data_IF_333404863621
#
_entry.id   IF_333404863621
#
_cell.length_a   1.000
_cell.length_b   1.000
_cell.length_c   1.000
_cell.angle_alpha   90.00
_cell.angle_beta   90.00
_cell.angle_gamma   90.00
#
_symmetry.space_group_name_H-M   'P 1'
#
loop_
_entity.id
_entity.type
_entity.pdbx_description
1 polymer ?
#
# COMPACT_ATOMS: atom_id res chain seq x y z
N UNK A 1 6.03 11.96 12.84
CA UNK A 1 5.36 12.71 12.21
C UNK A 1 3.77 13.20 13.36
N UNK A 2 3.29 14.33 13.75
CA UNK A 2 2.44 14.57 14.53
C UNK A 2 1.60 13.87 13.81
N UNK A 3 0.46 13.39 15.25
CA UNK A 3 -0.80 13.25 14.86
C UNK A 3 -1.76 14.83 14.55
N UNK A 4 -1.47 15.00 13.63
CA UNK A 4 -2.19 16.80 13.22
C UNK A 4 -3.78 15.99 12.51
N UNK A 5 -4.62 16.29 13.44
CA UNK A 5 -6.16 16.10 13.24
C UNK A 5 -6.57 14.80 12.34
N UNK A 6 -6.43 13.64 12.46
CA UNK A 6 -7.57 12.73 11.99
C UNK A 6 -8.69 13.40 12.61
N UNK A 7 -10.05 13.97 11.80
CA UNK A 7 -11.21 14.11 12.06
C UNK A 7 -12.17 13.27 13.26
N UNK A 8 -12.42 13.46 13.97
CA UNK A 8 -13.12 13.15 15.26
C UNK A 8 -14.10 11.67 14.61
N UNK A 9 -15.03 12.25 13.10
CA UNK A 9 -15.82 11.61 12.64
C UNK A 9 -14.61 10.04 11.86
N UNK A 10 -13.84 10.05 11.43
CA UNK A 10 -12.25 8.90 10.85
C UNK A 10 -12.36 8.01 12.47
N UNK A 11 -11.92 8.94 13.48
CA UNK A 11 -11.53 7.93 14.46
C UNK A 11 -12.99 7.55 14.61
N UNK A 12 -14.12 7.89 15.28
CA UNK A 12 -15.34 6.91 15.72
C UNK A 12 -15.84 6.30 14.58
N UNK A 13 -15.19 5.83 13.30
CA UNK A 13 -15.86 4.81 12.34
C UNK A 13 -14.69 4.19 12.38
N UNK A 14 -13.02 4.55 12.53
CA UNK A 14 -11.72 3.53 12.61
C UNK A 14 -11.88 2.63 14.14
N UNK A 15 -12.61 3.32 15.55
CA UNK A 15 -12.75 2.42 16.44
C UNK A 15 -14.00 1.62 16.80
N UNK A 16 -14.97 2.42 15.83
CA UNK A 16 -16.51 1.02 15.95
C UNK A 16 -16.24 0.22 14.82
N UNK A 17 -15.42 0.06 13.77
CA UNK A 17 -14.68 -1.08 12.82
C UNK A 17 -13.84 -1.69 13.54
N UNK A 18 -12.81 -1.57 14.76
CA UNK A 18 -12.10 -2.58 15.43
C UNK A 18 -12.82 -3.59 16.38
N UNK A 19 -13.97 -2.14 17.33
CA UNK A 19 -15.14 -3.23 17.73
C UNK A 19 -16.04 -4.01 16.91
N UNK A 20 -16.35 -3.98 15.90
CA UNK A 20 -17.01 -4.76 14.52
C UNK A 20 -15.93 -5.74 14.25
N UNK A 21 -14.67 -5.83 14.32
CA UNK A 21 -13.77 -6.56 13.61
C UNK A 21 -13.50 -7.82 15.14
N UNK A 22 -13.89 -7.60 16.20
CA UNK A 22 -13.50 -8.29 17.31
C UNK A 22 -15.25 -9.03 17.37
N UNK A 23 -16.20 -8.28 17.27
CA UNK A 23 -17.54 -8.84 16.97
C UNK A 23 -17.46 -9.89 15.79
N UNK A 24 -16.35 -10.10 14.75
CA UNK A 24 -16.29 -10.45 13.53
C UNK A 24 -17.56 -10.28 12.67
N UNK A 25 -18.21 -9.00 12.90
CA UNK A 25 -19.01 -8.35 11.89
C UNK A 25 -17.76 -7.57 10.87
N UNK A 26 -17.39 -8.76 10.03
CA UNK A 26 -16.34 -7.67 9.06
C UNK A 26 -16.76 -6.97 7.97
N UNK A 27 -18.03 -7.03 7.82
CA UNK A 27 -18.46 -6.55 6.61
C UNK A 27 -19.34 -5.11 6.79
N UNK A 28 -19.95 -5.16 8.08
CA UNK A 28 -19.80 -4.06 8.74
C UNK A 28 -18.86 -3.07 8.89
N UNK A 29 -17.72 -3.45 9.47
CA UNK A 29 -16.28 -3.07 9.89
C UNK A 29 -15.81 -2.57 8.50
N UNK A 30 -15.62 -3.47 7.20
CA UNK A 30 -15.52 -2.68 6.35
C UNK A 30 -16.02 -1.20 5.79
N UNK A 31 -17.68 -1.62 5.71
CA UNK A 31 -18.16 -0.32 5.53
C UNK A 31 -17.43 1.13 6.25
N UNK A 32 -17.72 0.79 7.79
CA UNK A 32 -16.66 1.67 8.94
C UNK A 32 -15.92 2.07 8.03
N UNK A 33 -14.70 1.47 7.87
CA UNK A 33 -13.00 2.03 7.41
C UNK A 33 -13.50 2.28 5.99
N UNK A 34 -14.08 1.96 4.97
CA UNK A 34 -14.38 2.53 3.96
C UNK A 34 -14.66 4.36 3.78
N UNK A 35 -15.53 4.36 4.62
CA UNK A 35 -16.03 5.78 5.35
C UNK A 35 -14.96 6.41 5.44
N UNK A 36 -13.88 5.93 6.48
CA UNK A 36 -13.29 6.73 7.13
C UNK A 36 -11.94 7.06 5.92
N UNK A 37 -11.98 6.09 5.41
CA UNK A 37 -10.89 6.69 4.45
C UNK A 37 -11.31 7.32 2.95
N UNK A 38 -12.73 7.42 2.72
CA UNK A 38 -13.21 8.40 1.83
C UNK A 38 -13.32 9.56 2.63
N UNK A 39 -13.66 10.19 3.64
CA UNK A 39 -13.16 11.10 4.49
C UNK A 39 -11.44 11.64 4.29
N UNK A 40 -10.40 10.77 4.57
CA UNK A 40 -9.12 10.67 4.71
C UNK A 40 -8.66 9.89 4.23
N UNK A 41 -8.28 10.14 2.59
CA UNK A 41 -7.64 8.29 2.30
C UNK A 41 -6.18 8.26 2.21
N UNK A 42 -5.35 9.44 3.17
CA UNK A 42 -4.05 8.70 3.83
C UNK A 42 -4.20 7.93 4.98
N UNK A 43 -5.43 7.99 5.39
CA UNK A 43 -5.46 7.12 7.03
C UNK A 43 -4.85 5.86 7.09
N UNK A 44 -3.45 5.43 7.03
CA UNK A 44 -3.09 3.90 7.00
C UNK A 44 -3.64 3.41 7.37
N UNK A 45 -3.65 3.02 9.05
CA UNK A 45 -4.41 2.32 10.10
C UNK A 45 -5.42 2.06 9.62
N UNK A 46 -6.45 3.26 9.11
CA UNK A 46 -7.67 2.78 8.65
C UNK A 46 -7.46 0.95 7.22
N UNK A 47 -6.78 1.90 6.51
CA UNK A 47 -6.32 0.87 5.56
C UNK A 47 -5.83 -0.95 5.34
N UNK A 48 -4.68 -0.59 6.36
CA UNK A 48 -4.47 -1.70 6.56
C UNK A 48 -5.51 -2.40 7.41
N UNK A 49 -6.11 -1.87 8.39
CA UNK A 49 -7.08 -2.53 8.82
C UNK A 49 -8.44 -3.01 7.96
N UNK A 50 -8.35 -2.58 6.95
CA UNK A 50 -9.67 -2.59 5.66
C UNK A 50 -8.94 -3.97 5.02
N UNK A 51 -7.66 -4.17 4.62
CA UNK A 51 -7.37 -5.35 3.76
C UNK A 51 -7.61 -6.39 4.96
N UNK A 52 -6.86 -6.68 5.86
CA UNK A 52 -7.20 -7.76 7.35
C UNK A 52 -8.98 -7.73 7.22
N UNK A 53 -9.81 -7.09 7.74
CA UNK A 53 -11.18 -7.50 7.50
C UNK A 53 -11.82 -7.54 6.21
N UNK A 54 -11.39 -7.56 5.06
CA UNK A 54 -11.56 -7.94 3.50
C UNK A 54 -11.18 -9.17 3.47
N UNK A 55 -10.15 -9.80 3.82
CA UNK A 55 -10.04 -11.24 3.74
C UNK A 55 -9.99 -12.03 4.76
N UNK A 56 -10.37 -11.84 6.13
CA UNK A 56 -11.10 -12.48 6.99
C UNK A 56 -12.92 -12.43 6.44
N UNK A 57 -13.19 -11.48 6.24
CA UNK A 57 -14.52 -11.92 6.09
C UNK A 57 -14.89 -13.43 4.47
N UNK A 58 -13.56 -12.97 3.55
CA UNK A 58 -13.89 -14.62 3.01
C UNK A 58 -13.61 -15.51 3.52
N UNK A 59 -12.37 -15.26 4.64
CA UNK A 59 -11.82 -16.78 5.02
C UNK A 59 -12.87 -17.51 5.88
N UNK A 60 -13.79 -16.80 6.83
CA UNK A 60 -15.36 -16.60 7.08
C UNK A 60 -16.30 -16.86 6.53
N UNK A 61 -16.20 -16.72 5.48
CA UNK A 61 -17.70 -17.29 4.21
C UNK A 61 -16.86 -17.27 2.93
N UNK A 62 -16.50 -18.47 2.69
CA UNK A 62 -16.14 -18.23 1.37
C UNK A 62 -16.89 -18.44 0.17
N UNK A 63 -16.46 -17.56 -0.52
CA UNK A 63 -17.40 -17.67 -1.52
C UNK A 63 -17.28 -19.37 -2.67
N UNK A 64 -18.59 -19.64 -2.81
CA UNK A 64 -18.57 -20.93 -4.10
C UNK A 64 -17.88 -20.56 -5.07
N UNK A 65 -17.63 -21.86 -5.72
CA UNK A 65 -16.53 -21.60 -7.01
C UNK A 65 -17.36 -20.89 -7.87
N UNK A 66 -18.56 -20.76 -8.15
CA UNK A 66 -19.91 -19.70 -8.86
C UNK A 66 -19.53 -18.28 -8.91
N UNK A 67 -19.31 -18.27 -7.75
CA UNK A 67 -19.48 -16.95 -6.85
C UNK A 67 -18.00 -16.38 -7.05
N UNK A 68 -16.89 -17.13 -7.21
CA UNK A 68 -15.31 -16.60 -7.51
C UNK A 68 -15.18 -16.00 -9.02
N UNK A 69 -16.21 -17.46 -9.60
CA UNK A 69 -15.89 -16.85 -11.64
C UNK A 69 -16.80 -15.41 -11.49
N UNK A 70 -17.82 -15.68 -11.52
CA UNK A 70 -18.66 -14.41 -11.37
C UNK A 70 -18.49 -12.78 -10.85
N UNK A 71 -17.57 -13.39 -9.70
CA UNK A 71 -16.81 -12.08 -9.30
C UNK A 71 -15.67 -11.85 -10.03
N UNK A 72 -14.87 -12.87 -10.67
CA UNK A 72 -13.92 -12.38 -11.91
C UNK A 72 -14.36 -11.90 -12.93
N UNK A 73 -15.51 -12.41 -13.69
CA UNK A 73 -16.08 -11.68 -15.03
C UNK A 73 -16.49 -10.15 -14.60
N UNK A 74 -17.38 -10.55 -13.27
CA UNK A 74 -18.19 -9.25 -13.02
C UNK A 74 -17.06 -8.05 -12.81
N UNK A 75 -15.62 -8.47 -12.64
CA UNK A 75 -14.64 -7.55 -12.04
C UNK A 75 -13.96 -6.44 -13.40
N UNK A 76 -14.58 -6.78 -14.96
CA UNK A 76 -14.21 -6.92 -15.56
C UNK A 76 -14.87 -5.24 -16.13
N UNK A 77 -15.72 -5.09 -15.47
CA UNK A 77 -17.00 -3.62 -16.24
C UNK A 77 -16.07 -2.47 -15.04
N UNK A 78 -16.32 -2.48 -14.01
CA UNK A 78 -15.41 -1.63 -12.78
C UNK A 78 -13.79 -1.30 -13.40
N UNK A 79 -13.43 -2.32 -13.57
CA UNK A 79 -12.05 -2.19 -13.97
C UNK A 79 -11.33 -1.19 -14.98
N UNK A 80 -12.49 -1.53 -16.06
CA UNK A 80 -12.83 -0.68 -17.44
C UNK A 80 -12.97 0.96 -16.78
N UNK A 81 -13.85 1.28 -15.61
CA UNK A 81 -14.57 2.06 -15.81
C UNK A 81 -13.19 2.58 -14.92
N UNK A 82 -12.48 2.29 -13.93
CA UNK A 82 -11.23 2.56 -13.09
C UNK A 82 -10.51 3.46 -14.10
N UNK A 83 -10.01 2.16 -15.02
CA UNK A 83 -9.35 2.98 -15.83
C UNK A 83 -9.58 4.26 -16.92
N UNK A 84 -11.06 4.24 -17.66
CA UNK A 84 -11.81 5.48 -17.73
C UNK A 84 -11.51 6.87 -17.38
N UNK A 85 -11.42 6.40 -15.61
CA UNK A 85 -11.75 7.52 -14.82
C UNK A 85 -10.41 8.17 -14.70
N UNK A 86 -8.89 6.72 -14.64
CA UNK A 86 -7.65 6.93 -14.39
C UNK A 86 -6.89 8.41 -15.93
N UNK A 87 -7.91 8.01 -17.00
CA UNK A 87 -7.40 8.66 -17.94
C UNK A 87 -7.93 10.26 -18.62
N UNK A 88 -9.15 10.15 -17.49
CA UNK A 88 -9.48 11.42 -17.41
C UNK A 88 -9.24 12.40 -16.57
N UNK A 89 -8.27 11.54 -15.15
CA UNK A 89 -7.21 12.51 -14.47
C UNK A 89 -8.36 12.47 -13.16
N UNK A 90 -9.47 11.57 -12.88
CA UNK A 90 -10.50 11.66 -11.99
C UNK A 90 -9.99 10.36 -10.85
N UNK A 91 -8.82 11.18 -10.35
CA UNK A 91 -7.97 9.79 -9.60
C UNK A 91 -8.79 9.26 -8.33
N UNK A 92 -9.54 10.13 -7.37
CA UNK A 92 -10.52 9.85 -6.66
C UNK A 92 -11.12 9.22 -6.85
N UNK A 93 -12.61 8.59 -7.78
CA UNK A 93 -13.10 8.29 -8.29
C UNK A 93 -12.51 6.38 -8.49
N UNK A 94 -11.44 6.96 -9.64
CA UNK A 94 -10.78 5.73 -9.91
C UNK A 94 -10.38 4.67 -9.02
N UNK A 95 -9.84 5.47 -7.88
CA UNK A 95 -9.28 4.97 -6.70
C UNK A 95 -10.52 4.48 -5.97
N UNK A 96 -11.69 4.85 -5.93
CA UNK A 96 -13.00 4.30 -4.89
C UNK A 96 -13.80 3.28 -5.78
N UNK A 97 -13.20 3.29 -6.84
CA UNK A 97 -14.14 1.62 -7.67
C UNK A 97 -12.61 1.16 -7.57
N UNK A 98 -11.44 0.61 -7.48
CA UNK A 98 -10.99 -0.24 -6.86
C UNK A 98 -11.15 -0.50 -5.73
N UNK A 99 -11.39 0.15 -4.12
CA UNK A 99 -11.40 -0.53 -3.58
C UNK A 99 -12.81 -0.74 -3.27
N UNK A 100 -13.95 -0.91 -4.13
CA UNK A 100 -15.31 -1.89 -4.05
C UNK A 100 -14.80 -2.60 -5.34
N UNK A 101 -13.68 -2.69 -5.80
CA UNK A 101 -13.32 -4.09 -5.93
C UNK A 101 -13.02 -4.84 -4.98
N UNK A 102 -11.92 -4.42 -4.31
CA UNK A 102 -11.25 -5.18 -3.31
C UNK A 102 -12.31 -5.07 -2.37
N UNK A 103 -13.77 -4.97 -1.93
CA UNK A 103 -14.41 -5.84 -0.95
C UNK A 103 -14.95 -6.94 -1.45
N UNK A 104 -14.94 -6.79 -2.97
CA UNK A 104 -15.55 -8.04 -3.37
C UNK A 104 -14.59 -9.26 -3.75
N UNK A 105 -13.41 -8.80 -4.12
CA UNK A 105 -12.29 -9.40 -4.77
C UNK A 105 -11.51 -9.08 -3.77
N UNK A 106 -10.74 -9.35 -2.72
CA UNK A 106 -9.66 -8.48 -1.65
C UNK A 106 -8.23 -9.47 -2.70
N UNK A 107 -8.27 -10.44 -2.94
CA UNK A 107 -7.15 -11.25 -4.09
C UNK A 107 -7.20 -10.71 -5.41
N UNK A 108 -7.49 -9.29 -5.80
CA UNK A 108 -7.46 -9.13 -6.55
C UNK A 108 -6.04 -8.37 -7.04
N UNK A 109 -5.23 -8.90 -7.42
CA UNK A 109 -3.55 -8.59 -7.08
C UNK A 109 -3.99 -7.22 -8.74
N UNK A 110 -4.16 -7.00 -9.90
CA UNK A 110 -4.35 -6.33 -10.59
C UNK A 110 -4.86 -4.82 -10.06
N UNK A 111 -6.05 -5.11 -9.08
CA UNK A 111 -7.11 -3.79 -8.41
C UNK A 111 -6.18 -3.28 -7.18
N UNK A 112 -5.48 -4.22 -6.72
CA UNK A 112 -3.69 -3.63 -5.89
C UNK A 112 -3.36 -3.25 -6.08
N UNK A 113 -2.45 -3.35 -7.34
CA UNK A 113 -1.40 -3.03 -7.98
C UNK A 113 -2.07 -1.29 -8.40
N UNK A 114 -2.95 -1.19 -9.44
CA UNK A 114 -3.51 -0.42 -9.66
C UNK A 114 -3.86 0.67 -8.90
N UNK A 115 -4.41 0.08 -7.90
CA UNK A 115 -4.73 1.65 -6.51
C UNK A 115 -3.69 1.87 -5.74
N UNK A 116 -2.85 0.95 -5.94
CA UNK A 116 -1.35 1.62 -5.26
C UNK A 116 -0.17 2.45 -6.14
N UNK A 117 -0.85 2.23 -7.37
CA UNK A 117 -0.08 3.24 -8.50
C UNK A 117 -0.82 4.81 -8.27
N UNK A 118 -1.90 4.80 -8.00
CA UNK A 118 -2.83 6.06 -8.15
C UNK A 118 -2.40 6.58 -6.70
N UNK A 119 -2.32 5.48 -5.34
CA UNK A 119 -2.09 6.22 -4.23
C UNK A 119 -0.72 6.84 -4.15
N UNK A 120 0.48 6.50 -4.87
CA UNK A 120 1.67 6.93 -5.17
C UNK A 120 1.67 8.18 -5.82
N UNK A 121 0.64 8.40 -6.74
CA UNK A 121 0.97 9.48 -7.77
C UNK A 121 0.02 10.50 -7.31
N UNK A 122 -1.11 9.81 -5.99
CA UNK A 122 -1.02 11.33 -5.21
C UNK A 122 -0.77 11.69 -4.03
N UNK A 123 0.76 10.79 -3.70
CA UNK A 123 1.40 11.34 -2.76
C UNK A 123 1.37 10.75 -1.15
N UNK A 124 0.21 9.96 -1.51
CA UNK A 124 0.08 8.93 -0.31
C UNK A 124 0.93 7.98 -0.34
N UNK A 125 2.25 7.72 -0.09
CA UNK A 125 3.35 6.94 0.12
C UNK A 125 3.34 5.67 0.99
N UNK A 126 3.12 6.10 2.30
CA UNK A 126 2.44 5.10 3.49
C UNK A 126 1.57 4.06 3.17
N UNK A 127 0.82 5.03 2.27
CA UNK A 127 -1.07 4.09 2.08
C UNK A 127 -0.90 3.58 1.07
N UNK A 128 0.50 3.67 -0.38
CA UNK A 128 0.34 3.04 -1.43
C UNK A 128 1.08 1.38 -1.05
N UNK A 129 2.24 2.09 -0.18
CA UNK A 129 3.19 0.65 0.57
C UNK A 129 1.87 -0.60 1.59
N UNK A 130 1.11 0.37 1.97
CA UNK A 130 0.32 -1.35 2.47
C UNK A 130 -0.73 -1.82 1.85
N UNK A 131 -1.12 -0.89 0.55
CA UNK A 131 -1.68 -1.93 -0.71
C UNK A 131 -0.77 -2.26 -1.57
N UNK A 132 0.38 -2.01 -1.59
CA UNK A 132 1.18 -3.15 -2.63
C UNK A 132 2.23 -4.38 -1.73
N UNK A 133 2.17 -3.72 -0.78
CA UNK A 133 2.42 -5.52 0.51
C UNK A 133 1.35 -6.16 0.12
N UNK A 134 -0.10 -5.79 0.30
CA UNK A 134 -1.24 -7.18 0.15
C UNK A 134 -0.98 -7.12 -1.44
N UNK A 135 -0.15 -6.03 -2.09
CA UNK A 135 -0.79 -6.52 -3.68
C UNK A 135 0.55 -7.60 -4.09
N UNK A 136 1.16 -7.80 -3.42
CA UNK A 136 2.84 -8.65 -3.38
C UNK A 136 2.30 -10.14 -2.75
N UNK A 137 1.70 -9.98 -1.29
CA UNK A 137 1.25 -11.57 -0.82
C UNK A 137 0.27 -12.17 -1.91
N UNK A 138 -0.45 -11.71 -2.44
CA UNK A 138 -1.11 -12.19 -3.48
C UNK A 138 -0.17 -12.54 -5.02
N UNK A 139 0.46 -11.45 -5.34
CA UNK A 139 1.05 -11.58 -6.60
C UNK A 139 2.60 -12.23 -6.56
N UNK A 140 2.73 -12.80 -5.58
CA UNK A 140 4.37 -13.41 -5.55
C UNK A 140 5.46 -13.14 -6.60
N UNK A 141 5.14 -13.52 -7.37
CA UNK A 141 5.88 -13.50 -8.66
C UNK A 141 5.91 -11.91 -9.60
N UNK A 142 5.21 -11.30 -9.02
CA UNK A 142 4.82 -10.13 -9.98
C UNK A 142 6.18 -8.66 -9.54
N UNK A 143 7.13 -9.04 -10.73
CA UNK A 143 8.01 -7.82 -10.96
C UNK A 143 7.59 -6.11 -10.34
N UNK A 144 6.95 -6.09 -10.98
CA UNK A 144 6.08 -4.53 -11.09
C UNK A 144 5.86 -4.41 -10.00
N UNK A 145 4.78 -5.62 -9.14
CA UNK A 145 4.82 -4.80 -7.43
C UNK A 145 6.02 -4.70 -6.62
N UNK A 146 7.16 -5.77 -6.96
CA UNK A 146 7.98 -5.67 -6.17
C UNK A 146 8.96 -4.57 -6.54
N UNK A 147 9.05 -3.73 -7.83
CA UNK A 147 9.64 -2.77 -7.87
C UNK A 147 9.01 -0.86 -7.75
N UNK A 148 7.59 -0.87 -7.69
CA UNK A 148 6.83 -0.11 -7.05
C UNK A 148 6.81 -0.19 -5.38
N UNK A 149 7.20 -1.14 -4.68
CA UNK A 149 7.24 -1.40 -3.23
C UNK A 149 8.79 -0.78 -2.85
N UNK A 150 9.69 -1.36 -3.62
CA UNK A 150 11.58 -0.67 -3.71
C UNK A 150 11.31 0.71 -3.66
N UNK A 151 10.81 1.01 -4.76
CA UNK A 151 10.62 2.68 -5.12
C UNK A 151 9.94 3.60 -3.86
N UNK A 152 8.78 3.19 -3.66
CA UNK A 152 8.08 3.84 -2.13
C UNK A 152 9.20 3.80 -0.81
N UNK A 153 9.67 2.51 -0.37
CA UNK A 153 10.29 2.17 0.67
C UNK A 153 11.72 3.27 0.44
N UNK A 154 12.19 3.33 -0.55
CA UNK A 154 12.93 4.35 -0.84
C UNK A 154 12.94 5.52 -0.67
N UNK A 155 11.58 5.62 -0.95
CA UNK A 155 10.88 7.48 -1.07
C UNK A 155 10.66 7.56 0.57
N UNK A 156 9.93 6.82 1.58
CA UNK A 156 9.75 6.76 2.98
C UNK A 156 11.22 6.66 3.42
N UNK A 157 12.33 6.39 3.52
CA UNK A 157 13.90 6.28 3.69
C UNK A 157 13.82 5.07 4.20
N UNK A 158 13.33 3.85 4.03
CA UNK A 158 13.31 2.78 4.79
C UNK A 158 14.03 1.85 3.15
N UNK A 159 15.35 2.36 3.62
CA UNK A 159 16.13 1.57 2.65
C UNK A 159 16.33 -0.03 2.20
N UNK A 160 16.42 -0.38 3.61
CA UNK A 160 16.76 -1.98 3.55
C UNK A 160 15.56 -2.78 3.06
N UNK A 161 14.28 -2.37 3.34
CA UNK A 161 13.40 -2.66 2.24
C UNK A 161 13.26 -2.85 1.16
N UNK A 162 13.47 -1.32 0.97
CA UNK A 162 13.57 -0.96 -0.68
C UNK A 162 14.96 -1.67 -1.27
N UNK A 163 15.64 -2.72 -1.18
CA UNK A 163 16.66 -2.98 -1.25
C UNK A 163 16.11 -4.88 -1.36
N UNK A 164 15.49 -5.00 -0.43
CA UNK A 164 14.90 -6.23 -0.44
C UNK A 164 13.77 -6.59 -1.73
N UNK A 165 13.06 -5.62 -1.78
CA UNK A 165 12.32 -5.45 -3.37
C UNK A 165 12.88 -5.55 -4.58
N UNK A 166 14.09 -4.78 -4.79
CA UNK A 166 14.38 -4.53 -6.05
C UNK A 166 15.39 -6.20 -6.15
N UNK A 167 16.33 -6.51 -5.13
CA UNK A 167 16.61 -8.07 -4.92
C UNK A 167 15.64 -9.32 -5.75
N UNK A 168 14.12 -9.18 -4.81
CA UNK A 168 12.90 -10.02 -5.15
C UNK A 168 13.01 -9.54 -6.80
N UNK A 169 12.58 -8.48 -7.37
CA UNK A 169 12.75 -8.59 -8.99
C UNK A 169 13.81 -9.03 -9.99
N UNK A 170 15.26 -8.83 -9.17
CA UNK A 170 16.02 -9.28 -10.28
C UNK A 170 15.48 -10.96 -9.71
N UNK A 171 15.58 -11.44 -8.92
CA UNK A 171 15.56 -12.95 -8.26
C UNK A 171 14.40 -13.44 -9.51
N UNK A 172 13.06 -12.54 -10.19
CA UNK A 172 12.00 -12.65 -11.04
C UNK A 172 12.38 -12.26 -12.80
N UNK A 173 13.49 -11.06 -13.02
CA UNK A 173 13.56 -11.21 -14.14
C UNK A 173 15.29 -11.03 -13.52
N UNK A 174 16.34 -11.64 -14.29
CA UNK A 174 17.49 -11.46 -13.81
C UNK A 174 17.74 -10.42 -15.47
N UNK A 175 18.49 -9.21 -15.15
CA UNK A 175 18.51 -8.39 -15.49
C UNK A 175 17.68 -7.00 -16.24
N UNK A 176 16.53 -7.28 -14.76
CA UNK A 176 15.47 -5.60 -15.21
C UNK A 176 16.87 -4.56 -14.49
N UNK A 177 16.67 -3.66 -15.66
CA UNK A 177 17.43 -2.58 -15.34
C UNK A 177 16.85 -1.30 -14.28
N UNK A 178 15.19 -1.39 -14.38
CA UNK A 178 15.14 -0.50 -13.01
C UNK A 178 15.59 -1.50 -11.37
N UNK A 179 15.72 -2.28 -11.29
CA UNK A 179 15.95 -2.68 -10.32
C UNK A 179 17.88 -2.68 -10.15
N UNK A 180 18.15 -2.97 -10.64
CA UNK A 180 20.01 -2.57 -11.04
C UNK A 180 20.11 -1.43 -10.67
N UNK A 181 19.52 -0.41 -11.21
CA UNK A 181 19.44 1.39 -11.00
C UNK A 181 18.53 1.77 -9.79
N UNK A 182 17.73 1.49 -9.43
CA UNK A 182 17.29 0.81 -7.50
C UNK A 182 18.07 0.79 -6.88
N UNK A 183 19.03 -0.06 -7.19
CA UNK A 183 20.02 -1.02 -5.72
C UNK A 183 21.21 -0.09 -5.85
N UNK A 184 21.51 0.65 -7.22
CA UNK A 184 23.17 1.67 -7.34
C UNK A 184 22.78 2.92 -6.51
N UNK A 185 21.12 3.46 -7.01
CA UNK A 185 20.92 4.55 -6.09
C UNK A 185 21.21 4.46 -4.60
N UNK A 186 20.61 3.28 -3.64
CA UNK A 186 20.61 2.86 -2.74
C UNK A 186 21.81 2.78 -2.18
N UNK A 187 22.60 2.12 -2.35
CA UNK A 187 24.17 2.31 -2.45
C UNK A 187 24.45 3.10 -2.20
N UNK A 188 24.48 3.97 -3.29
CA UNK A 188 24.98 5.90 -3.05
C UNK A 188 24.26 6.40 -1.77
N UNK A 189 23.01 6.73 -1.76
CA UNK A 189 22.43 7.33 -0.42
C UNK A 189 22.81 6.48 1.28
N UNK A 190 23.06 5.16 1.07
CA UNK A 190 23.44 4.72 2.10
C UNK A 190 25.11 4.69 2.62
N UNK A 191 25.63 5.39 1.48
CA UNK A 191 26.84 5.38 1.90
C UNK A 191 27.48 6.98 2.27
N UNK A 192 25.99 7.80 1.52
CA UNK A 192 26.40 9.53 1.59
C UNK A 192 25.84 9.55 3.22
N UNK A 193 24.85 8.92 3.81
CA UNK A 193 24.07 8.84 4.86
C UNK A 193 25.58 8.54 5.72
N UNK A 194 26.13 7.07 5.70
CA UNK A 194 26.91 7.20 6.65
C UNK A 194 28.52 7.97 6.72
N UNK A 195 28.51 8.55 5.65
CA UNK A 195 29.57 9.78 5.64
C UNK A 195 29.46 11.10 6.94
N UNK A 196 28.00 11.26 6.23
CA UNK A 196 27.25 12.19 7.39
C UNK A 196 27.50 11.89 8.83
N UNK A 197 26.55 10.82 9.12
CA UNK A 197 26.99 10.48 10.14
C UNK A 197 28.22 10.30 11.10
N UNK A 198 28.95 9.32 10.79
CA UNK A 198 30.82 10.14 11.11
C UNK A 198 31.08 11.27 10.83
N UNK A 199 30.89 11.96 10.36
CA UNK A 199 31.01 13.53 10.67
C UNK A 199 30.25 14.12 11.87
N UNK A 200 28.83 13.82 12.18
CA UNK A 200 28.32 14.63 12.77
C UNK A 200 29.29 14.06 14.68
N UNK A 201 29.28 12.77 14.73
CA UNK A 201 30.22 12.06 15.53
C UNK A 201 31.45 12.80 15.80
N UNK A 202 32.44 13.57 14.68
CA UNK A 202 33.20 14.14 14.95
C UNK A 202 33.68 15.49 15.04
N UNK A 203 31.83 16.11 15.22
CA UNK A 203 32.00 17.37 15.89
C UNK A 203 31.57 16.99 17.23
N UNK A 204 30.50 16.29 17.63
CA UNK A 204 30.18 16.14 19.09
C UNK A 204 31.03 15.63 19.99
N UNK A 205 32.52 15.18 19.84
CA UNK A 205 33.55 14.77 20.72
C UNK A 205 34.49 16.05 20.61
N UNK A 206 34.25 17.00 19.78
CA UNK A 206 35.13 18.40 20.30
C UNK A 206 34.01 19.26 21.13
N UNK A 207 33.40 19.34 21.11
CA UNK A 207 32.24 20.24 22.36
C UNK A 207 32.21 19.73 23.79
N UNK A 208 33.41 18.45 23.91
CA UNK A 208 32.90 18.11 25.15
C UNK A 208 34.35 18.09 26.17
N UNK A 209 35.63 18.64 25.14
CA UNK A 209 36.92 18.44 25.47
C UNK A 209 37.54 20.12 25.65
N UNK A 210 36.58 21.05 26.30
CA UNK A 210 36.45 22.42 26.26
C UNK A 210 36.04 22.74 27.89
#
# INVERSE_FOLDING_TARGET
>A
MPEETVPREVKDHYEKAQIAIDRRNYKYAIDLLMRAINIKPDFTKARQLLRIAEIRQIEENPPNTLAIFIRRIFSLIPMFLAMLNEMKGNFHDAMAIYEDMLKNDPKNAAALTKLGILLKFEGMEEAAVITLESAAEVAKKSAVVYELLGEMHSNLGNYERARQCFKKVLEIKPHDHAAERGLKNLDALTTIHKSFDKSKDSFNIREITE
#
